data_IF_300695457196
#
_entry.id   IF_300695457196
#
_cell.length_a   1.000
_cell.length_b   1.000
_cell.length_c   1.000
_cell.angle_alpha   90.00
_cell.angle_beta   90.00
_cell.angle_gamma   90.00
#
_symmetry.space_group_name_H-M   'P 1'
#
loop_
_entity.id
_entity.type
_entity.pdbx_description
1 polymer ?
#
# COMPACT_ATOMS: atom_id res chain seq x y z
N UNK A 1 10.69 1.16 -5.12
CA UNK A 1 10.52 1.91 -4.23
C UNK A 1 9.20 2.39 -4.15
N UNK A 2 8.41 2.02 -3.75
CA UNK A 2 7.07 2.25 -3.46
C UNK A 2 6.41 3.98 -3.21
N UNK A 3 5.62 4.55 -3.59
CA UNK A 3 5.37 5.73 -3.18
C UNK A 3 3.78 5.55 -2.19
N UNK A 4 3.57 6.28 -1.04
CA UNK A 4 2.21 6.24 -0.85
C UNK A 4 2.15 7.66 -0.28
N UNK A 5 1.19 8.02 -0.76
CA UNK A 5 0.89 10.10 -0.58
C UNK A 5 -0.59 10.15 0.09
N UNK A 6 -0.48 10.43 1.46
CA UNK A 6 -1.70 10.40 2.05
C UNK A 6 -1.91 11.86 2.56
N UNK A 7 -2.67 12.69 3.03
CA UNK A 7 -2.91 14.17 3.92
C UNK A 7 -1.76 14.97 3.68
N UNK A 8 -1.09 14.90 2.73
CA UNK A 8 0.09 15.87 2.63
C UNK A 8 1.53 15.05 2.94
N UNK A 9 1.44 13.95 3.65
CA UNK A 9 2.64 12.89 3.59
C UNK A 9 2.79 12.24 2.77
N UNK A 10 4.60 11.83 2.33
CA UNK A 10 4.97 10.84 1.51
C UNK A 10 5.36 9.62 2.27
N UNK A 11 5.09 8.70 2.47
CA UNK A 11 6.04 7.34 2.58
C UNK A 11 6.54 6.59 1.83
N UNK A 12 7.70 6.03 2.26
CA UNK A 12 8.30 5.31 1.21
C UNK A 12 8.33 3.31 1.62
N UNK A 13 7.76 2.50 0.80
CA UNK A 13 8.10 1.33 1.02
C UNK A 13 8.88 0.71 0.09
N UNK A 14 8.72 -0.77 0.44
CA UNK A 14 9.80 -1.60 -0.25
C UNK A 14 8.79 -3.00 -0.81
N UNK A 15 8.82 -3.26 -2.15
CA UNK A 15 8.16 -4.33 -2.61
C UNK A 15 8.58 -5.96 -1.80
N UNK A 16 7.74 -6.85 -1.64
CA UNK A 16 8.83 -7.81 -0.87
C UNK A 16 8.54 -8.86 -2.14
N UNK A 17 9.10 -7.90 -3.29
CA UNK A 17 9.12 -9.24 -4.61
C UNK A 17 9.15 -10.50 -4.43
N UNK A 18 10.30 -10.91 -3.47
CA UNK A 18 10.55 -12.79 -2.99
C UNK A 18 10.17 -13.21 -2.22
N UNK A 19 9.10 -12.85 -1.30
CA UNK A 19 8.17 -13.26 -0.39
C UNK A 19 6.85 -13.28 -0.64
N UNK A 20 6.43 -12.81 -1.49
CA UNK A 20 4.98 -12.49 -2.31
C UNK A 20 4.85 -11.84 -3.57
N UNK A 21 5.67 -12.25 -5.01
CA UNK A 21 6.08 -11.71 -6.19
C UNK A 21 4.16 -12.10 -6.80
N UNK A 22 3.78 -12.91 -6.26
CA UNK A 22 2.14 -12.68 -7.32
C UNK A 22 1.16 -11.44 -6.87
N UNK A 23 1.70 -11.30 -5.55
CA UNK A 23 0.62 -10.30 -4.97
C UNK A 23 1.29 -8.86 -5.47
N UNK A 24 2.79 -8.92 -5.33
CA UNK A 24 3.35 -7.73 -6.10
C UNK A 24 3.11 -7.47 -7.41
N UNK A 25 3.03 -8.76 -8.11
CA UNK A 25 2.87 -8.37 -9.30
C UNK A 25 0.74 -7.73 -10.03
N UNK A 26 0.28 -8.28 -9.01
CA UNK A 26 -1.34 -7.90 -8.81
C UNK A 26 -1.09 -6.11 -8.53
N UNK A 27 -0.46 -6.16 -7.37
CA UNK A 27 -0.49 -4.35 -7.15
C UNK A 27 -0.35 -3.26 -8.15
N UNK A 28 1.35 -3.84 -8.62
CA UNK A 28 1.88 -2.56 -9.60
C UNK A 28 1.43 -3.19 -11.50
N UNK A 29 0.18 -3.67 -11.10
CA UNK A 29 -0.95 -4.01 -12.29
C UNK A 29 -1.73 -2.31 -11.66
N UNK A 30 -2.50 -2.34 -11.06
CA UNK A 30 -3.37 -1.77 -10.45
C UNK A 30 -2.54 -0.05 -10.22
N UNK A 31 -1.31 0.05 -9.99
CA UNK A 31 -0.74 1.42 -9.90
C UNK A 31 -0.61 2.14 -10.77
N UNK A 32 -1.45 3.54 -10.77
CA UNK A 32 -1.59 4.83 -9.52
C UNK A 32 -2.78 3.99 -9.08
N UNK A 33 -2.58 3.45 -7.70
CA UNK A 33 -4.09 2.92 -7.00
C UNK A 33 -4.54 4.00 -6.32
N UNK A 34 -5.75 4.72 -6.25
CA UNK A 34 -6.30 6.04 -5.97
C UNK A 34 -7.63 5.91 -4.84
N UNK A 35 -7.66 5.80 -3.59
CA UNK A 35 -8.42 5.45 -2.94
C UNK A 35 -8.93 6.12 -1.60
N UNK A 36 -10.41 5.87 -1.05
CA UNK A 36 -10.06 6.36 0.45
C UNK A 36 -9.33 5.85 1.24
N UNK A 37 -8.91 5.63 2.30
CA UNK A 37 -8.56 5.31 3.63
C UNK A 37 -9.76 5.26 4.48
N UNK A 38 -10.03 4.17 5.20
CA UNK A 38 -10.32 3.75 6.18
C UNK A 38 -9.57 3.24 7.37
N UNK A 39 -10.15 4.00 8.55
CA UNK A 39 -9.54 3.21 9.74
C UNK A 39 -10.17 1.98 10.17
N UNK A 40 -9.73 1.27 10.37
CA UNK A 40 -9.96 -0.06 11.27
C UNK A 40 -10.83 -0.07 12.79
N UNK A 41 -11.18 -0.73 12.79
CA UNK A 41 -12.33 -0.76 13.68
C UNK A 41 -12.15 -2.30 15.14
N UNK A 42 -11.37 -3.04 14.60
CA UNK A 42 -11.18 -4.40 15.00
C UNK A 42 -9.93 -4.56 15.24
N UNK A 43 -8.87 -4.47 14.41
CA UNK A 43 -7.46 -5.09 14.36
C UNK A 43 -6.46 -4.26 15.14
N UNK A 44 -7.19 -3.48 15.84
CA UNK A 44 -6.00 -2.25 16.68
C UNK A 44 -5.63 -1.22 15.71
N UNK A 45 -4.79 -1.75 14.89
CA UNK A 45 -3.96 -1.16 14.01
C UNK A 45 -4.17 -1.15 12.08
N UNK A 46 -4.47 -0.36 11.71
CA UNK A 46 -4.84 -0.29 10.15
C UNK A 46 -5.47 1.32 9.93
N UNK A 47 -4.27 2.33 9.24
CA UNK A 47 -5.06 3.44 9.34
C UNK A 47 -4.35 4.06 7.87
#
# INVERSE_FOLDING_TARGET
MLDITVGGFVFKARFEDETAPETVSAFRRMLPLESRIIHVRWSGEGG
#
